data_IF_705798563683
#
_entry.id   IF_705798563683
#
_cell.length_a   1.000
_cell.length_b   1.000
_cell.length_c   1.000
_cell.angle_alpha   90.00
_cell.angle_beta   90.00
_cell.angle_gamma   90.00
#
_symmetry.space_group_name_H-M   'P 1'
#
loop_
_entity.id
_entity.type
_entity.pdbx_description
1 polymer ?
#
# COMPACT_ATOMS: atom_id res chain seq x y z
N UNK A 1 34.37 29.08 12.29
CA UNK A 1 32.84 28.75 11.62
C UNK A 1 32.60 28.32 10.50
N UNK A 2 32.97 29.21 9.35
CA UNK A 2 32.86 28.93 7.74
C UNK A 2 33.37 27.49 7.57
N UNK A 3 34.24 27.38 7.79
CA UNK A 3 35.07 26.13 7.26
C UNK A 3 34.43 24.45 7.61
N UNK A 4 33.54 25.16 8.84
CA UNK A 4 32.94 23.43 9.95
C UNK A 4 31.24 23.21 8.75
N UNK A 5 31.01 24.65 8.66
CA UNK A 5 29.32 24.37 7.95
C UNK A 5 29.66 24.08 6.29
N UNK A 6 30.99 24.46 5.42
CA UNK A 6 31.06 24.33 4.29
C UNK A 6 31.58 22.39 4.25
N UNK A 7 32.31 21.86 5.24
CA UNK A 7 32.56 20.75 5.51
C UNK A 7 31.28 20.05 5.53
N UNK A 8 30.48 20.29 6.44
CA UNK A 8 29.23 19.54 6.45
C UNK A 8 28.36 19.80 5.03
N UNK A 9 28.17 20.78 4.80
CA UNK A 9 27.63 20.69 3.42
C UNK A 9 28.19 19.40 2.12
N UNK A 10 29.58 20.12 2.17
CA UNK A 10 29.77 18.80 1.23
C UNK A 10 29.73 17.42 1.58
N UNK A 11 29.46 16.99 2.83
CA UNK A 11 28.89 16.03 3.78
C UNK A 11 27.79 15.15 3.03
N UNK A 12 26.93 16.44 3.15
CA UNK A 12 25.45 15.94 2.87
C UNK A 12 25.42 15.97 1.33
N UNK A 13 25.74 16.88 0.72
CA UNK A 13 26.14 16.57 -0.95
C UNK A 13 26.71 15.41 -0.77
N UNK A 14 27.73 14.49 -0.74
CA UNK A 14 27.98 13.50 -0.85
C UNK A 14 26.90 12.66 -0.97
N UNK A 15 26.40 12.43 0.40
CA UNK A 15 25.16 11.57 0.68
C UNK A 15 24.20 11.60 -0.19
N UNK A 16 24.07 13.19 -0.81
CA UNK A 16 22.37 12.90 -1.69
C UNK A 16 22.80 12.71 -2.97
N UNK A 17 24.19 12.49 -3.99
CA UNK A 17 24.76 12.47 -4.95
C UNK A 17 24.98 10.45 -4.70
N UNK A 18 25.28 10.24 -3.94
CA UNK A 18 25.33 8.65 -3.64
C UNK A 18 23.65 7.95 -3.49
N UNK A 19 22.65 8.93 -3.18
CA UNK A 19 21.41 7.97 -2.95
C UNK A 19 20.53 8.41 -4.62
N UNK A 20 21.37 9.68 -5.37
CA UNK A 20 20.48 10.01 -6.50
C UNK A 20 20.75 9.04 -7.75
N UNK A 21 22.55 8.66 -7.33
CA UNK A 21 22.98 7.65 -8.20
C UNK A 21 22.57 6.03 -7.97
N UNK A 22 22.18 6.13 -6.96
CA UNK A 22 21.37 4.44 -6.49
C UNK A 22 19.75 4.51 -6.75
N UNK A 23 19.01 5.42 -6.92
CA UNK A 23 17.54 5.90 -7.72
C UNK A 23 18.04 5.46 -9.24
N UNK A 24 18.87 6.41 -9.83
CA UNK A 24 18.83 6.15 -10.98
C UNK A 24 19.51 4.87 -11.41
N UNK A 25 20.21 4.31 -11.11
CA UNK A 25 20.29 2.79 -11.49
C UNK A 25 19.35 2.19 -11.25
N UNK A 26 18.09 2.09 -10.06
CA UNK A 26 16.80 1.33 -10.30
C UNK A 26 16.41 1.51 -11.35
N UNK A 27 15.95 2.89 -11.84
CA UNK A 27 14.97 3.39 -12.63
C UNK A 27 15.78 3.25 -13.91
N UNK A 28 16.78 2.86 -14.10
CA UNK A 28 17.34 2.45 -15.37
C UNK A 28 17.67 0.75 -15.92
N UNK A 29 17.09 0.03 -14.57
CA UNK A 29 17.27 -1.45 -14.59
C UNK A 29 15.60 -1.51 -14.58
N UNK A 30 14.58 -0.74 -13.99
CA UNK A 30 13.02 -0.97 -14.50
C UNK A 30 13.06 -0.96 -15.88
N UNK A 31 13.29 0.22 -16.37
CA UNK A 31 13.04 0.51 -17.79
C UNK A 31 13.70 -0.44 -18.65
N UNK A 32 14.94 -1.18 -18.53
CA UNK A 32 15.44 -2.51 -19.18
C UNK A 32 14.17 -3.45 -18.86
N UNK A 33 13.35 -3.91 -18.00
CA UNK A 33 12.84 -5.10 -17.73
C UNK A 33 11.31 -4.68 -18.55
N UNK A 34 11.02 -3.21 -18.32
CA UNK A 34 9.57 -3.13 -19.35
C UNK A 34 10.22 -3.07 -20.85
N UNK A 35 11.02 -2.97 -21.28
CA UNK A 35 11.52 -2.54 -22.69
C UNK A 35 12.31 -3.78 -23.32
N UNK A 36 12.43 -4.85 -22.15
CA UNK A 36 12.98 -5.97 -23.03
C UNK A 36 11.24 -7.02 -23.32
N UNK A 37 11.25 -7.39 -24.98
CA UNK A 37 10.60 -8.08 -25.37
C UNK A 37 10.36 -9.51 -25.23
N UNK A 38 9.43 -10.02 -24.48
CA UNK A 38 9.02 -11.32 -24.35
C UNK A 38 8.72 -11.69 -25.97
N UNK A 39 10.20 -12.45 -26.34
CA UNK A 39 10.38 -13.52 -27.71
C UNK A 39 9.18 -14.32 -27.80
N UNK A 40 8.12 -13.50 -27.82
CA UNK A 40 7.06 -14.80 -28.35
C UNK A 40 6.37 -14.48 -29.48
N UNK A 41 6.31 -15.50 -30.38
CA UNK A 41 6.33 -15.24 -32.05
C UNK A 41 5.13 -14.77 -32.06
N UNK A 42 4.83 -13.90 -34.01
CA UNK A 42 4.09 -13.47 -34.75
C UNK A 42 2.60 -13.42 -34.26
N UNK A 43 1.75 -12.12 -34.82
CA UNK A 43 0.46 -12.08 -35.00
C UNK A 43 -0.33 -10.59 -35.31
N UNK A 44 -0.84 -10.46 -36.51
CA UNK A 44 -1.33 -8.88 -36.59
C UNK A 44 -2.67 -9.02 -36.15
N UNK A 45 -2.65 -7.48 -35.65
CA UNK A 45 -4.10 -7.07 -35.04
C UNK A 45 -3.52 -5.94 -34.37
N UNK A 46 -3.78 -4.56 -35.33
CA UNK A 46 -4.23 -3.22 -34.70
C UNK A 46 -5.25 -3.28 -33.49
N UNK A 47 -5.10 -3.43 -32.39
CA UNK A 47 -5.96 -3.42 -31.12
C UNK A 47 -5.49 -1.68 -30.87
N UNK A 48 -7.16 -0.92 -30.63
CA UNK A 48 -6.84 0.06 -29.98
C UNK A 48 -6.76 0.06 -28.70
N UNK A 49 -5.61 1.02 -28.34
CA UNK A 49 -5.80 1.08 -26.86
C UNK A 49 -6.76 1.79 -26.04
N UNK A 50 -7.69 0.55 -25.68
CA UNK A 50 -8.54 0.77 -25.03
C UNK A 50 -7.98 1.71 -23.39
N UNK A 51 -8.75 2.42 -23.65
CA UNK A 51 -8.10 4.16 -22.58
C UNK A 51 -8.03 3.60 -21.08
N UNK A 52 -7.45 3.29 -20.06
CA UNK A 52 -7.50 2.61 -18.93
C UNK A 52 -8.42 3.21 -18.18
N UNK A 53 -9.69 2.99 -18.28
CA UNK A 53 -10.76 3.56 -17.34
C UNK A 53 -9.68 4.01 -16.13
N UNK A 54 -9.60 5.47 -15.03
CA UNK A 54 -9.24 5.14 -14.28
C UNK A 54 -10.24 4.73 -13.28
N UNK A 55 -10.23 3.78 -12.78
CA UNK A 55 -11.62 3.24 -11.53
C UNK A 55 -11.51 4.48 -10.51
N UNK A 56 -11.81 5.50 -11.02
CA UNK A 56 -12.40 6.79 -9.89
C UNK A 56 -13.59 5.99 -9.93
N UNK A 57 -14.03 5.40 -8.40
CA UNK A 57 -15.22 4.70 -7.95
C UNK A 57 -16.17 5.35 -8.29
N UNK A 58 -16.61 5.78 -9.13
CA UNK A 58 -18.01 6.35 -9.30
C UNK A 58 -18.89 5.04 -8.52
N UNK A 59 -19.72 5.94 -7.56
CA UNK A 59 -21.01 5.28 -6.45
C UNK A 59 -21.64 4.95 -7.27
N UNK A 60 -21.83 3.63 -7.82
CA UNK A 60 -23.15 2.99 -8.18
C UNK A 60 -23.97 2.72 -6.66
N UNK A 61 -24.85 3.42 -6.48
CA UNK A 61 -26.11 2.95 -5.91
C UNK A 61 -26.72 1.92 -6.01
N UNK A 62 -25.74 0.64 -5.68
CA UNK A 62 -26.40 -0.77 -5.60
C UNK A 62 -26.85 -0.67 -4.30
N UNK A 63 -27.67 -1.00 -4.24
CA UNK A 63 -28.59 -1.88 -2.37
C UNK A 63 -28.37 -3.36 -2.75
N UNK A 64 -27.27 -4.16 -2.45
CA UNK A 64 -26.84 -5.31 -2.29
C UNK A 64 -25.19 -5.48 -2.24
N UNK A 65 -24.75 -4.86 -1.17
CA UNK A 65 -23.65 -5.24 -1.10
C UNK A 65 -23.22 -4.38 0.60
N UNK A 66 -22.95 -5.55 1.59
CA UNK A 66 -22.65 -4.88 2.94
C UNK A 66 -21.68 -4.95 2.79
N UNK A 67 -20.69 -4.16 1.69
CA UNK A 67 -19.21 -3.81 1.83
C UNK A 67 -18.35 -2.92 2.87
N UNK A 68 -18.74 -3.05 4.03
CA UNK A 68 -18.29 -2.50 4.69
C UNK A 68 -17.48 -3.87 5.51
N UNK A 69 -16.53 -3.79 5.87
CA UNK A 69 -15.32 -4.14 6.95
C UNK A 69 -16.30 -5.25 7.85
N UNK A 70 -16.88 -6.46 7.84
CA UNK A 70 -17.06 -7.24 8.36
C UNK A 70 -16.17 -7.46 9.61
N UNK A 71 -16.77 -7.55 11.08
CA UNK A 71 -16.20 -8.01 12.34
C UNK A 71 -15.53 -9.36 11.75
N UNK A 72 -14.28 -9.69 11.89
CA UNK A 72 -13.56 -11.22 11.17
C UNK A 72 -14.13 -12.08 12.52
N UNK A 73 -14.18 -11.87 13.66
CA UNK A 73 -14.59 -12.45 15.11
C UNK A 73 -16.10 -13.01 15.13
N UNK A 74 -16.97 -11.97 14.83
CA UNK A 74 -18.29 -11.95 15.20
C UNK A 74 -19.14 -12.17 13.78
N UNK A 75 -18.75 -11.67 12.17
CA UNK A 75 -19.57 -11.95 11.31
C UNK A 75 -20.58 -10.72 11.53
N UNK A 76 -21.33 -10.23 12.35
CA UNK A 76 -22.46 -9.51 12.59
C UNK A 76 -22.12 -8.34 12.33
N UNK A 77 -20.94 -7.66 12.86
CA UNK A 77 -20.86 -6.00 13.10
C UNK A 77 -19.94 -5.54 12.34
N UNK A 78 -19.70 -3.93 11.93
CA UNK A 78 -18.99 -3.68 10.90
C UNK A 78 -17.86 -3.74 11.52
N UNK A 79 -16.58 -3.90 11.13
CA UNK A 79 -14.98 -3.57 11.83
C UNK A 79 -14.75 -2.07 11.93
N UNK A 80 -14.17 -1.74 13.15
CA UNK A 80 -14.00 -0.23 13.47
C UNK A 80 -13.00 -0.19 14.30
N UNK A 81 -12.20 -1.55 14.48
CA UNK A 81 -10.99 -2.18 15.31
C UNK A 81 -10.07 -2.12 14.51
N UNK A 82 -8.53 -1.52 14.49
CA UNK A 82 -7.80 -2.00 14.05
C UNK A 82 -6.74 -2.12 15.01
N UNK A 83 -5.82 -2.86 14.71
CA UNK A 83 -4.68 -4.31 15.20
C UNK A 83 -3.42 -3.98 15.18
N UNK A 84 -2.68 -3.39 16.09
CA UNK A 84 -1.15 -3.08 16.09
C UNK A 84 -0.41 -4.55 16.27
N UNK A 85 0.59 -4.67 16.07
CA UNK A 85 1.14 -4.42 15.13
C UNK A 85 1.00 -4.14 13.27
N UNK A 86 -0.10 -5.19 13.43
CA UNK A 86 -0.62 -5.67 11.78
C UNK A 86 -0.93 -4.79 10.96
N UNK A 87 -1.77 -3.80 11.20
CA UNK A 87 -2.39 -2.47 11.21
C UNK A 87 -3.71 -3.03 10.01
N UNK A 88 -4.42 -4.48 10.90
CA UNK A 88 -5.48 -4.64 10.10
C UNK A 88 -6.59 -4.15 10.52
N UNK A 89 -7.67 -3.76 10.09
CA UNK A 89 -9.26 -3.16 10.62
C UNK A 89 -9.90 -4.43 10.07
N UNK A 90 -10.10 -4.99 11.39
CA UNK A 90 -10.80 -6.86 11.23
C UNK A 90 -11.86 -6.63 12.63
N UNK A 91 -12.14 -6.09 13.24
CA UNK A 91 -13.05 -6.72 14.31
C UNK A 91 -13.56 -4.93 14.80
N UNK A 92 -14.85 -6.09 15.33
CA UNK A 92 -15.52 -4.58 16.13
C UNK A 92 -15.32 -4.06 17.45
N UNK A 93 -15.73 -2.99 18.14
CA UNK A 93 -15.73 -2.84 19.47
C UNK A 93 -16.18 -3.86 20.25
N UNK A 94 -16.54 -4.85 20.32
CA UNK A 94 -17.15 -5.92 20.82
C UNK A 94 -16.57 -7.32 21.01
N UNK A 95 -15.81 -7.23 20.07
CA UNK A 95 -14.93 -7.90 19.91
C UNK A 95 -13.44 -8.17 20.31
N UNK A 96 -13.19 -6.66 20.43
CA UNK A 96 -11.92 -6.26 20.56
C UNK A 96 -11.00 -6.58 21.95
N UNK A 97 -11.81 -7.13 23.02
CA UNK A 97 -11.14 -7.66 24.26
C UNK A 97 -11.12 -8.93 23.99
N UNK A 98 -12.06 -9.52 23.63
CA UNK A 98 -11.82 -10.99 23.31
C UNK A 98 -10.49 -11.67 22.26
N UNK A 99 -9.83 -10.96 22.11
CA UNK A 99 -8.66 -11.35 20.56
C UNK A 99 -7.33 -10.85 20.54
N UNK A 100 -6.69 -11.89 21.17
CA UNK A 100 -5.17 -11.45 21.53
C UNK A 100 -4.37 -11.71 19.76
N UNK A 101 -4.95 -12.34 19.03
CA UNK A 101 -3.94 -12.39 17.63
C UNK A 101 -5.37 -11.99 16.31
N UNK A 102 -4.53 -11.22 15.82
CA UNK A 102 -5.10 -11.06 13.84
C UNK A 102 -5.68 -12.16 13.87
N UNK A 103 -7.18 -12.14 13.50
CA UNK A 103 -7.79 -12.99 12.68
C UNK A 103 -7.32 -12.50 11.30
N UNK A 104 -6.35 -12.10 10.68
CA UNK A 104 -6.54 -11.93 9.20
C UNK A 104 -4.93 -12.88 8.94
N UNK A 105 -4.33 -12.09 10.28
CA UNK A 105 -2.70 -12.52 9.33
C UNK A 105 -1.78 -13.59 10.85
N UNK A 106 -2.56 -13.61 11.80
CA UNK A 106 -2.09 -14.41 12.59
C UNK A 106 -0.88 -13.43 13.96
N UNK A 107 -1.16 -12.35 13.50
CA UNK A 107 -0.02 -11.24 14.40
C UNK A 107 -0.39 -11.58 16.14
N UNK A 108 0.61 -11.13 16.93
CA UNK A 108 -0.01 -11.06 18.87
C UNK A 108 -0.84 -9.01 18.05
N UNK A 109 -1.91 -9.16 18.69
CA UNK A 109 -2.09 -7.91 19.30
C UNK A 109 -1.35 -6.80 20.15
N UNK A 110 -0.77 -5.79 20.35
CA UNK A 110 -0.27 -5.51 21.40
C UNK A 110 -0.72 -4.42 21.73
N UNK A 111 -1.61 -3.48 20.97
CA UNK A 111 -2.44 -2.36 21.03
C UNK A 111 -3.83 -2.41 19.66
N UNK A 112 -4.66 -1.51 19.46
CA UNK A 112 -5.64 -1.51 18.82
C UNK A 112 -5.63 -0.10 18.83
N UNK A 113 -6.70 0.37 17.81
CA UNK A 113 -7.19 1.62 17.25
C UNK A 113 -8.66 1.85 17.12
N UNK A 114 -9.46 2.85 17.54
CA UNK A 114 -11.01 2.74 17.15
C UNK A 114 -10.26 3.44 15.75
N UNK A 115 -11.40 3.44 14.59
CA UNK A 115 -11.67 3.97 13.70
C UNK A 115 -12.70 4.47 13.37
N UNK A 116 -13.00 5.91 13.26
CA UNK A 116 -14.31 6.58 13.16
C UNK A 116 -14.37 6.82 11.60
N UNK A 117 -15.53 5.70 10.79
CA UNK A 117 -15.99 5.67 10.15
C UNK A 117 -17.74 6.34 9.60
N UNK A 118 -17.17 7.56 9.12
CA UNK A 118 -18.10 8.39 8.51
C UNK A 118 -18.90 8.19 7.26
#
# INVERSE_FOLDING_TARGET
>A
MLRQMGAEGQAWQGIASSHEAAAAGLRTTLDQLLQSPCAGAKGEGEAEAEDAQSCCFEKEEREADRGGWACQACGEAEACVLLLPCRHLCLCGGCEAAVDVCPVCLATKNASLHVLLC
#
